data_IF_906069917698
#
_entry.id   IF_906069917698
#
_cell.length_a   1.000
_cell.length_b   1.000
_cell.length_c   1.000
_cell.angle_alpha   90.00
_cell.angle_beta   90.00
_cell.angle_gamma   90.00
#
_symmetry.space_group_name_H-M   'P 1'
#
loop_
_entity.id
_entity.type
_entity.pdbx_description
1 polymer ?
#
# COMPACT_ATOMS: atom_id res chain seq x y z
N UNK A 1 5.52 -25.85 19.00
CA UNK A 1 6.04 -24.26 18.52
C UNK A 1 5.46 -24.22 17.12
N UNK A 2 4.49 -23.13 16.61
CA UNK A 2 4.17 -22.95 15.55
C UNK A 2 5.16 -21.78 15.35
N UNK A 3 5.43 -21.65 13.93
CA UNK A 3 6.16 -20.83 13.12
C UNK A 3 5.62 -19.77 13.04
N UNK A 4 5.66 -18.57 14.30
CA UNK A 4 5.67 -17.02 14.14
C UNK A 4 6.52 -16.53 13.43
N UNK A 5 6.18 -16.50 12.12
CA UNK A 5 6.54 -15.81 11.18
C UNK A 5 7.14 -14.41 11.67
N UNK A 6 7.99 -13.87 11.90
CA UNK A 6 8.37 -12.68 12.51
C UNK A 6 8.04 -11.49 11.08
N UNK A 7 8.40 -11.47 9.88
CA UNK A 7 8.35 -11.17 8.61
C UNK A 7 7.45 -11.61 7.84
N UNK A 8 6.42 -10.70 6.82
CA UNK A 8 6.31 -11.17 6.01
C UNK A 8 6.23 -10.54 4.59
N UNK A 9 7.46 -10.62 3.34
CA UNK A 9 7.20 -9.79 2.02
C UNK A 9 6.81 -10.90 1.36
N UNK A 10 6.46 -9.80 0.27
CA UNK A 10 5.94 -10.04 -0.93
C UNK A 10 6.29 -9.41 -2.14
N UNK A 11 7.28 -9.60 -2.64
CA UNK A 11 8.15 -9.04 -3.89
C UNK A 11 7.69 -9.22 -5.12
N UNK A 12 7.35 -8.31 -5.68
CA UNK A 12 7.31 -8.80 -7.47
C UNK A 12 8.43 -8.46 -8.29
N UNK A 13 9.40 -9.38 -8.66
CA UNK A 13 9.73 -9.70 -9.48
C UNK A 13 10.08 -7.98 -10.16
N UNK A 14 12.15 -7.04 -10.10
CA UNK A 14 11.32 -6.34 -11.00
C UNK A 14 11.23 -5.99 -12.07
N UNK A 15 10.73 -5.41 -12.89
CA UNK A 15 10.12 -4.75 -14.37
C UNK A 15 11.49 -5.02 -15.23
N UNK A 16 11.64 -6.09 -16.55
CA UNK A 16 12.49 -5.96 -16.86
C UNK A 16 12.75 -4.85 -18.11
N UNK A 17 14.25 -4.23 -17.82
CA UNK A 17 14.69 -2.51 -17.96
C UNK A 17 14.38 -2.64 -19.97
N UNK A 18 14.35 -3.45 -20.26
CA UNK A 18 14.06 -3.66 -22.32
C UNK A 18 13.12 -3.68 -22.18
N UNK A 19 11.40 -4.06 -21.81
CA UNK A 19 10.28 -4.40 -21.70
C UNK A 19 9.25 -2.93 -22.13
N UNK A 20 8.40 -2.57 -23.08
CA UNK A 20 7.83 -1.36 -23.73
C UNK A 20 7.00 -0.79 -22.39
N UNK A 21 6.46 -1.95 -21.72
CA UNK A 21 5.53 -1.90 -20.84
C UNK A 21 6.39 -1.50 -19.14
N UNK A 22 7.56 -1.46 -18.98
CA UNK A 22 8.44 -1.23 -18.09
C UNK A 22 9.55 -0.22 -18.60
N UNK A 23 8.90 0.56 -19.27
CA UNK A 23 9.86 1.77 -19.45
C UNK A 23 9.40 3.10 -18.54
N UNK A 24 9.66 2.60 -17.38
CA UNK A 24 9.08 3.26 -16.42
C UNK A 24 10.44 3.84 -15.08
N UNK A 25 11.58 4.43 -15.48
CA UNK A 25 12.70 4.67 -14.79
C UNK A 25 11.52 4.94 -13.60
N UNK A 26 12.75 4.00 -12.35
CA UNK A 26 12.87 4.16 -11.20
C UNK A 26 13.67 5.02 -10.81
N UNK A 27 14.19 5.88 -11.41
CA UNK A 27 15.10 7.43 -11.69
C UNK A 27 14.11 8.61 -11.88
N UNK A 28 12.76 8.23 -12.34
CA UNK A 28 12.06 9.92 -13.04
C UNK A 28 11.83 10.68 -11.69
N UNK A 29 12.40 10.05 -10.37
CA UNK A 29 12.50 11.13 -9.22
C UNK A 29 13.77 10.79 -9.09
N UNK A 30 14.28 11.83 -8.97
CA UNK A 30 16.27 12.00 -8.68
C UNK A 30 16.67 10.71 -7.50
N UNK A 31 17.58 10.13 -7.29
CA UNK A 31 17.77 8.86 -6.51
C UNK A 31 17.89 9.98 -4.77
N UNK A 32 18.10 11.53 -4.70
CA UNK A 32 18.26 12.47 -4.05
C UNK A 32 16.77 12.80 -3.60
N UNK A 33 16.32 12.95 -4.09
CA UNK A 33 14.43 13.37 -3.91
C UNK A 33 13.77 12.07 -2.67
N UNK A 34 14.28 13.14 -1.58
CA UNK A 34 13.99 12.44 -0.59
C UNK A 34 12.21 12.82 -0.77
N UNK A 35 11.36 11.39 -0.90
CA UNK A 35 9.90 11.01 -0.67
C UNK A 35 9.70 11.87 -0.05
N UNK A 36 8.44 13.19 0.03
CA UNK A 36 8.24 13.92 1.05
C UNK A 36 7.26 13.00 2.25
N UNK A 37 7.10 12.48 3.05
CA UNK A 37 6.30 12.25 4.09
C UNK A 37 5.14 12.77 4.30
N UNK A 38 3.87 12.32 3.70
CA UNK A 38 2.96 13.38 3.62
C UNK A 38 1.96 12.29 4.74
N UNK A 39 1.17 12.58 5.95
CA UNK A 39 -0.07 12.55 6.54
C UNK A 39 -1.26 11.90 5.83
N UNK A 40 -1.79 10.68 6.43
CA UNK A 40 -3.09 10.35 5.59
C UNK A 40 -4.15 11.33 6.71
N UNK A 41 -3.33 11.89 7.49
CA UNK A 41 -4.51 12.67 8.32
C UNK A 41 -4.65 14.42 7.49
N UNK A 42 -3.22 14.31 6.67
CA UNK A 42 -3.76 15.75 6.30
C UNK A 42 -4.53 16.41 5.24
N UNK A 43 -5.25 17.12 5.21
CA UNK A 43 -6.17 17.25 3.61
C UNK A 43 -4.91 17.69 2.79
N UNK A 44 -3.81 18.52 2.93
CA UNK A 44 -3.10 18.68 1.53
C UNK A 44 -3.01 17.48 1.34
N UNK A 45 -2.82 16.29 1.79
CA UNK A 45 -2.06 15.33 1.26
C UNK A 45 -3.15 14.71 -0.42
N UNK A 46 -4.64 15.01 -0.19
CA UNK A 46 -5.69 14.80 -0.68
C UNK A 46 -6.40 16.11 -1.63
N UNK A 47 -5.29 16.75 -2.12
CA UNK A 47 -6.21 17.97 -2.64
C UNK A 47 -7.53 19.21 -1.83
N UNK A 48 -7.36 18.65 -0.35
CA UNK A 48 -7.92 19.90 0.85
C UNK A 48 -8.94 19.01 1.20
N UNK A 49 -8.99 17.48 0.57
CA UNK A 49 -10.59 16.89 1.83
C UNK A 49 -9.76 15.28 1.83
N UNK A 50 -10.29 14.88 3.14
CA UNK A 50 -10.03 13.64 3.10
C UNK A 50 -10.55 12.80 2.86
N UNK A 51 -10.12 11.41 1.95
CA UNK A 51 -10.92 10.42 1.37
C UNK A 51 -12.03 10.03 2.40
N UNK A 52 -13.13 10.03 2.13
CA UNK A 52 -14.09 9.28 2.40
C UNK A 52 -14.98 7.92 2.26
N UNK A 53 -15.55 7.33 3.15
CA UNK A 53 -16.30 5.96 2.76
C UNK A 53 -16.57 5.47 1.67
N UNK A 54 -16.05 4.61 0.94
CA UNK A 54 -16.70 3.81 -0.56
C UNK A 54 -15.86 5.11 -1.54
N UNK A 55 -14.92 5.12 -1.28
CA UNK A 55 -14.31 6.10 -1.94
C UNK A 55 -12.87 5.20 -2.89
N UNK A 56 -12.58 5.38 -3.48
CA UNK A 56 -11.29 4.96 -4.35
C UNK A 56 -10.15 6.15 -4.06
N UNK A 57 -8.90 5.66 -3.58
CA UNK A 57 -7.85 6.28 -3.49
C UNK A 57 -6.86 5.76 -4.01
N UNK A 58 -5.98 6.85 -4.41
CA UNK A 58 -4.78 6.25 -5.34
C UNK A 58 -3.32 7.11 -4.93
N UNK A 59 -2.66 6.44 -4.86
CA UNK A 59 -1.41 7.07 -3.97
C UNK A 59 -0.06 7.17 -5.04
N UNK A 60 -0.35 8.35 -5.43
CA UNK A 60 0.64 7.99 -6.69
C UNK A 60 2.36 8.26 -6.56
N UNK A 61 2.99 7.65 -7.63
CA UNK A 61 4.43 7.80 -7.53
C UNK A 61 5.68 8.36 -6.71
N UNK A 62 5.07 9.51 -6.65
CA UNK A 62 5.68 10.95 -6.24
C UNK A 62 5.25 11.06 -4.53
N UNK A 63 4.30 10.62 -4.06
CA UNK A 63 3.65 10.31 -2.71
C UNK A 63 4.34 8.83 -1.90
N UNK A 64 4.83 9.71 -0.82
CA UNK A 64 5.07 8.62 -0.16
C UNK A 64 4.02 8.58 1.41
N UNK A 65 3.20 7.96 1.92
CA UNK A 65 1.60 8.49 3.07
C UNK A 65 2.44 7.42 3.98
N UNK A 66 2.23 8.45 4.74
CA UNK A 66 2.30 7.77 6.13
C UNK A 66 0.57 7.30 6.81
N UNK A 67 0.50 6.69 7.26
CA UNK A 67 -1.21 5.83 7.75
C UNK A 67 -0.99 6.29 9.13
N UNK A 68 -1.16 7.26 9.30
CA UNK A 68 -1.33 8.00 10.71
C UNK A 68 -2.37 8.20 11.21
N UNK A 69 -3.51 7.25 10.51
CA UNK A 69 -4.95 7.55 11.61
C UNK A 69 -5.21 6.42 10.61
N UNK A 70 -6.61 5.52 11.15
CA UNK A 70 -6.99 4.83 10.27
C UNK A 70 -8.24 5.44 9.60
N UNK A 71 -8.20 5.09 7.95
CA UNK A 71 -9.38 5.75 7.47
C UNK A 71 -10.81 5.46 7.70
N UNK A 72 -11.85 6.09 6.82
CA UNK A 72 -12.87 5.12 6.97
C UNK A 72 -12.92 4.26 5.99
N UNK A 73 -13.98 3.15 5.85
CA UNK A 73 -13.90 1.92 5.34
C UNK A 73 -13.68 2.15 3.74
N UNK A 74 -12.23 2.31 2.68
CA UNK A 74 -12.60 2.61 1.37
C UNK A 74 -13.39 2.12 0.44
N UNK A 75 -13.35 1.89 -0.85
CA UNK A 75 -13.80 0.87 -1.97
C UNK A 75 -12.33 0.09 -2.31
N UNK A 76 -11.22 0.79 -2.69
CA UNK A 76 -9.97 0.50 -3.28
C UNK A 76 -8.88 1.63 -2.58
N UNK A 77 -7.81 1.24 -3.18
CA UNK A 77 -6.74 1.61 -2.58
C UNK A 77 -5.21 1.10 -4.07
N UNK A 78 -5.02 1.89 -4.63
CA UNK A 78 -3.93 1.91 -6.03
C UNK A 78 -3.10 2.22 -4.85
N UNK A 79 -1.46 1.36 -4.65
CA UNK A 79 -0.04 2.06 -4.42
C UNK A 79 0.60 2.01 -5.35
N UNK A 80 1.03 3.11 -5.85
CA UNK A 80 2.18 3.61 -6.81
C UNK A 80 3.38 4.10 -6.45
N UNK A 81 2.97 5.02 -5.48
CA UNK A 81 3.83 5.42 -4.64
C UNK A 81 4.24 4.56 -3.22
N UNK A 82 4.44 5.16 -2.16
CA UNK A 82 4.65 4.33 -0.57
C UNK A 82 3.38 4.77 0.37
N UNK A 83 3.29 3.41 0.59
CA UNK A 83 1.61 3.71 2.36
C UNK A 83 2.80 2.99 3.21
N UNK A 84 2.69 3.80 4.51
CA UNK A 84 3.57 3.31 4.62
C UNK A 84 2.92 3.58 6.65
N UNK A 85 2.78 2.11 7.16
CA UNK A 85 2.56 2.14 8.93
C UNK A 85 3.36 3.12 9.90
N UNK A 86 2.90 4.02 10.50
CA UNK A 86 3.30 5.07 11.70
C UNK A 86 4.81 4.47 12.47
N UNK A 87 5.81 4.59 12.36
CA UNK A 87 6.86 4.16 13.11
C UNK A 87 6.72 4.49 15.12
N UNK A 88 5.83 5.02 15.14
CA UNK A 88 5.49 5.67 16.71
C UNK A 88 4.92 4.15 17.45
N UNK A 89 4.06 3.17 16.62
CA UNK A 89 4.13 2.16 17.34
C UNK A 89 2.27 2.28 17.28
N UNK A 90 1.59 3.41 16.84
CA UNK A 90 0.14 3.23 16.91
C UNK A 90 -0.56 2.52 15.95
N UNK A 91 -1.73 1.75 16.93
CA UNK A 91 -2.15 0.67 16.29
C UNK A 91 -3.12 1.42 15.06
N UNK A 92 -3.04 0.55 13.55
CA UNK A 92 -3.92 1.43 12.16
C UNK A 92 -4.75 0.56 11.45
N UNK A 93 -5.89 0.48 11.35
CA UNK A 93 -6.69 -0.16 10.20
C UNK A 93 -7.02 0.04 9.15
N UNK A 94 -6.54 -0.28 8.40
CA UNK A 94 -6.56 -0.15 6.78
C UNK A 94 -7.78 -0.88 5.71
N UNK A 95 -8.72 -0.37 5.82
CA UNK A 95 -10.02 -0.98 5.09
C UNK A 95 -10.38 -0.95 3.81
N UNK A 96 -10.52 -1.91 2.59
CA UNK A 96 -10.88 -1.86 1.72
C UNK A 96 -11.58 -2.87 0.99
N UNK A 97 -12.22 -2.54 -0.37
CA UNK A 97 -12.73 -3.76 -0.61
C UNK A 97 -11.22 -4.12 -1.55
N UNK A 98 -10.73 -3.31 -2.40
CA UNK A 98 -9.47 -4.23 -2.64
C UNK A 98 -8.10 -3.11 -2.52
N UNK A 99 -6.79 -3.70 -2.07
CA UNK A 99 -5.49 -2.57 -2.18
C UNK A 99 -5.30 -3.85 -3.16
N UNK A 100 -4.62 -2.89 -4.21
CA UNK A 100 -3.57 -2.93 -5.64
C UNK A 100 -2.37 -1.98 -5.03
N UNK A 101 -0.74 -2.87 -4.84
CA UNK A 101 -0.01 -2.32 -4.80
C UNK A 101 0.90 -2.84 -6.31
N UNK A 102 1.17 -2.14 -7.41
CA UNK A 102 1.67 -1.75 -8.52
C UNK A 102 2.77 -0.88 -8.98
N UNK A 103 3.56 -0.67 -10.09
CA UNK A 103 4.20 0.11 -10.60
C UNK A 103 5.17 0.25 -9.75
N UNK A 104 6.15 -0.46 -8.78
CA UNK A 104 7.29 0.24 -8.38
C UNK A 104 6.79 0.75 -6.72
N UNK A 105 5.04 0.70 -6.33
CA UNK A 105 5.13 0.67 -5.31
C UNK A 105 5.04 0.22 -4.01
N UNK A 106 5.13 0.58 -3.12
CA UNK A 106 5.76 -0.15 -1.40
C UNK A 106 4.14 0.54 -0.68
N UNK A 107 4.06 -1.31 0.08
CA UNK A 107 3.33 -1.13 1.54
C UNK A 107 3.95 -1.80 2.18
N UNK A 108 4.18 -0.45 3.68
CA UNK A 108 5.41 -1.12 4.45
C UNK A 108 4.76 -0.79 5.62
N UNK A 109 4.71 -1.91 6.38
CA UNK A 109 5.12 -1.66 8.32
C UNK A 109 6.13 -2.35 8.33
N UNK A 110 6.96 -1.55 9.34
CA UNK A 110 8.55 -1.24 10.15
C UNK A 110 9.53 -2.02 8.90
N UNK A 111 10.28 -2.76 9.30
CA UNK A 111 11.45 -3.08 8.86
C UNK A 111 12.48 -4.17 9.60
N UNK A 112 13.27 -4.83 9.07
CA UNK A 112 13.80 -5.98 9.65
C UNK A 112 14.60 -5.15 10.91
N UNK A 113 15.67 -3.72 10.70
CA UNK A 113 16.03 -3.50 11.84
C UNK A 113 15.14 -2.50 12.65
N UNK A 114 13.91 -2.07 12.15
CA UNK A 114 13.10 -1.04 13.13
C UNK A 114 11.51 -2.09 12.54
N UNK A 115 11.43 -2.76 13.97
CA UNK A 115 10.40 -3.29 13.63
C UNK A 115 9.05 -2.55 14.07
N UNK A 116 7.92 -2.86 13.26
CA UNK A 116 6.66 -2.34 13.96
C UNK A 116 5.86 -2.71 14.70
N UNK A 117 6.00 -1.67 15.91
CA UNK A 117 5.45 -1.94 17.31
C UNK A 117 3.85 -1.79 17.77
N UNK A 118 3.16 -1.65 16.82
CA UNK A 118 1.89 -1.03 16.34
C UNK A 118 1.08 -2.70 15.50
N UNK A 119 -0.03 -2.42 15.54
CA UNK A 119 -1.13 -3.32 14.63
C UNK A 119 -1.49 -2.93 13.39
N UNK A 120 -0.88 -3.81 12.51
CA UNK A 120 -1.53 -3.20 11.15
C UNK A 120 -2.68 -3.90 10.58
N UNK A 121 -4.20 -3.28 10.89
CA UNK A 121 -5.15 -4.51 10.27
C UNK A 121 -5.32 -4.25 9.06
N UNK A 122 -4.93 -5.27 8.02
CA UNK A 122 -5.44 -5.07 6.44
C UNK A 122 -6.73 -5.79 6.74
N UNK A 123 -7.81 -4.89 6.33
CA UNK A 123 -9.56 -5.89 6.85
C UNK A 123 -9.87 -5.26 5.00
N UNK A 124 -9.68 -6.60 4.54
CA UNK A 124 -10.85 -6.69 2.81
C UNK A 124 -12.17 -6.93 3.08
N UNK A 125 -13.21 -5.80 2.32
CA UNK A 125 -14.35 -6.00 2.74
C UNK A 125 -15.22 -6.16 1.69
N UNK A 126 -16.15 -6.63 1.92
CA UNK A 126 -17.71 -7.20 0.64
C UNK A 126 -17.94 -8.43 1.02
N UNK A 127 -18.67 -9.11 0.17
CA UNK A 127 -19.77 -10.08 0.12
C UNK A 127 -19.53 -10.84 -1.31
N UNK A 128 -20.45 -11.98 -1.34
CA UNK A 128 -20.66 -12.77 -2.28
C UNK A 128 -21.10 -12.13 -3.31
N UNK A 129 -21.55 -11.03 -3.53
CA UNK A 129 -22.19 -10.11 -4.31
C UNK A 129 -21.08 -9.06 -4.51
N UNK A 130 -19.85 -8.44 -4.62
CA UNK A 130 -19.43 -8.41 -4.49
C UNK A 130 -18.34 -8.04 -5.78
N UNK A 131 -18.53 -6.91 -6.59
CA UNK A 131 -17.59 -7.17 -8.16
C UNK A 131 -16.83 -7.52 -8.03
N UNK A 132 -16.00 -8.39 -9.13
CA UNK A 132 -14.66 -8.45 -9.25
C UNK A 132 -13.62 -7.69 -9.52
N UNK A 133 -12.61 -7.04 -9.37
CA UNK A 133 -11.45 -6.61 -9.76
C UNK A 133 -10.83 -6.83 -11.24
N UNK A 134 -11.19 -5.83 -12.20
CA UNK A 134 -10.19 -6.18 -13.55
C UNK A 134 -9.30 -5.62 -13.84
N UNK A 135 -7.89 -6.49 -14.04
CA UNK A 135 -6.48 -5.70 -14.59
C UNK A 135 -6.57 -6.18 -15.80
N UNK A 136 -6.59 -5.30 -16.69
CA UNK A 136 -6.80 -5.91 -18.30
C UNK A 136 -7.75 -6.89 -18.25
N UNK A 137 -7.72 -7.73 -19.02
CA UNK A 137 -9.20 -8.96 -19.05
C UNK A 137 -8.89 -10.02 -18.41
N UNK A 138 -8.43 -10.12 -17.30
CA UNK A 138 -8.41 -10.68 -15.89
C UNK A 138 -9.52 -10.08 -14.96
N UNK A 139 -10.14 -11.21 -14.17
CA UNK A 139 -10.48 -10.88 -13.24
C UNK A 139 -10.22 -11.59 -12.60
N UNK A 140 -9.60 -11.19 -10.87
CA UNK A 140 -9.22 -11.29 -9.93
C UNK A 140 -10.15 -11.41 -9.03
N UNK A 141 -11.05 -11.24 -8.87
CA UNK A 141 -11.97 -11.67 -8.09
C UNK A 141 -12.84 -10.40 -7.25
N UNK A 142 -13.13 -10.85 -6.30
CA UNK A 142 -13.57 -9.39 -5.22
C UNK A 142 -12.75 -9.62 -3.78
N UNK A 143 -12.38 -8.48 -2.49
CA UNK A 143 -11.60 -8.60 -1.63
C UNK A 143 -10.58 -8.92 -1.55
N UNK A 144 -9.29 -8.24 -2.32
CA UNK A 144 -8.06 -8.55 -2.50
C UNK A 144 -6.89 -7.55 -2.29
N UNK A 145 -6.08 -8.44 -1.97
CA UNK A 145 -4.82 -7.64 -1.85
C UNK A 145 -3.82 -8.24 -3.04
N UNK A 146 -3.55 -7.48 -4.10
CA UNK A 146 -2.74 -7.62 -5.18
C UNK A 146 -1.50 -6.91 -5.41
N UNK A 147 -0.18 -7.68 -5.52
CA UNK A 147 0.95 -7.61 -5.46
C UNK A 147 1.70 -7.58 -7.09
N UNK A 148 1.50 -6.41 -7.13
CA UNK A 148 2.94 -6.07 -8.41
C UNK A 148 3.79 -5.20 -8.12
N UNK A 149 3.83 -4.53 -6.82
CA UNK A 149 4.98 -4.16 -6.30
C UNK A 149 5.57 -4.67 -5.22
N UNK A 150 5.90 -3.94 -3.99
CA UNK A 150 6.35 -4.40 -2.67
C UNK A 150 5.33 -4.37 -1.76
N UNK A 151 5.14 -5.69 -0.55
CA UNK A 151 4.79 -5.50 0.85
C UNK A 151 5.30 -6.08 1.43
N UNK A 152 6.18 -5.31 2.62
CA UNK A 152 6.95 -5.57 3.35
C UNK A 152 6.78 -5.55 4.96
N UNK A 153 6.16 -6.48 5.68
CA UNK A 153 5.79 -6.45 6.75
C UNK A 153 6.81 -7.11 8.24
N UNK A 154 7.23 -6.23 8.78
CA UNK A 154 7.67 -7.17 9.72
C UNK A 154 7.44 -6.26 11.52
N UNK A 155 7.47 -7.96 12.27
CA UNK A 155 6.70 -7.47 13.62
C UNK A 155 8.29 -7.65 14.88
N UNK A 156 8.05 -7.05 15.64
CA UNK A 156 8.91 -7.16 17.09
C UNK A 156 8.84 -8.70 17.33
N UNK A 157 10.03 -9.23 17.58
CA UNK A 157 10.61 -10.50 18.17
C UNK A 157 10.23 -10.83 19.45
#
# INVERSE_FOLDING_TARGET
NPCIEESIEFLADPCPEDEPGCQFSRGGLDDNVTRRVMLWSDPATWNGTLPVAGQNVTIERDMHVLLDVSPPPLEGITVFGGLEAPSNGTDVTLRAVWIIVRGGGDLIAGTESEPYNGTLDIALSGDRYTPGIKANDDNYGSKLLLVFGTVSLHAPV
#
